data_IF_498679270261
#
_entry.id   IF_498679270261
#
_cell.length_a   1.000
_cell.length_b   1.000
_cell.length_c   1.000
_cell.angle_alpha   90.00
_cell.angle_beta   90.00
_cell.angle_gamma   90.00
#
_symmetry.space_group_name_H-M   'P 1'
#
loop_
_entity.id
_entity.type
_entity.pdbx_description
1 polymer ?
#
# COMPACT_ATOMS: atom_id res chain seq x y z
N UNK A 1 -13.37 11.84 36.64
CA UNK A 1 -13.79 10.47 35.78
C UNK A 1 -13.90 10.95 34.10
N UNK A 2 -12.41 10.42 33.91
CA UNK A 2 -12.77 10.04 32.44
C UNK A 2 -11.58 9.11 31.93
N UNK A 3 -11.85 8.42 30.98
CA UNK A 3 -11.26 6.81 31.08
C UNK A 3 -11.76 5.52 31.18
N UNK A 4 -12.72 5.07 30.37
CA UNK A 4 -12.97 4.07 30.13
C UNK A 4 -13.88 3.19 28.61
N UNK A 5 -13.86 4.03 27.67
CA UNK A 5 -14.44 3.67 26.27
C UNK A 5 -13.60 3.23 25.44
N UNK A 6 -12.57 3.05 25.12
CA UNK A 6 -11.76 3.12 24.52
C UNK A 6 -11.06 2.21 24.13
N UNK A 7 -11.54 0.62 25.24
CA UNK A 7 -10.64 -0.94 24.44
C UNK A 7 -11.59 -1.78 24.14
N UNK A 8 -12.92 -1.52 23.69
CA UNK A 8 -13.57 -2.48 23.13
C UNK A 8 -14.52 -2.20 21.77
N UNK A 9 -13.22 -1.85 20.81
CA UNK A 9 -13.46 -2.42 19.60
C UNK A 9 -13.13 -3.40 19.35
N UNK A 10 -13.17 -4.60 18.91
CA UNK A 10 -12.92 -5.86 18.49
C UNK A 10 -12.61 -5.58 17.63
N UNK A 11 -11.08 -5.52 17.05
CA UNK A 11 -10.76 -5.47 15.59
C UNK A 11 -10.76 -7.08 14.78
N UNK A 12 -11.52 -7.92 15.26
CA UNK A 12 -11.73 -9.40 15.17
C UNK A 12 -12.80 -9.82 13.97
N UNK A 13 -14.01 -8.79 13.19
CA UNK A 13 -14.64 -9.27 12.63
C UNK A 13 -14.00 -8.66 11.08
N UNK A 14 -12.85 -9.61 10.84
CA UNK A 14 -12.94 -10.23 9.13
C UNK A 14 -14.49 -10.58 8.57
N UNK A 15 -15.46 -9.57 8.63
CA UNK A 15 -16.99 -10.22 8.07
C UNK A 15 -16.22 -10.24 6.28
N UNK A 16 -16.40 -11.75 6.15
CA UNK A 16 -16.43 -12.29 5.02
C UNK A 16 -17.63 -10.62 4.08
N UNK A 17 -17.15 -10.44 3.36
CA UNK A 17 -18.16 -9.21 2.73
C UNK A 17 -19.11 -9.96 1.99
N UNK A 18 -20.29 -9.61 2.24
CA UNK A 18 -21.46 -9.83 1.18
C UNK A 18 -21.49 -9.36 0.56
N UNK A 19 -22.05 -10.44 -0.57
CA UNK A 19 -22.00 -10.66 -2.29
C UNK A 19 -22.33 -9.44 -2.82
N UNK A 20 -23.01 -8.70 -2.17
CA UNK A 20 -23.94 -6.90 -2.19
C UNK A 20 -22.29 -6.09 -1.85
N UNK A 21 -22.04 -6.22 -1.16
CA UNK A 21 -20.93 -4.86 -0.64
C UNK A 21 -19.57 -5.49 -1.44
N UNK A 22 -19.30 -6.63 -1.91
CA UNK A 22 -18.16 -7.41 -3.03
C UNK A 22 -18.24 -6.61 -4.07
N UNK A 23 -19.44 -6.86 -4.41
CA UNK A 23 -19.71 -6.36 -6.16
C UNK A 23 -19.87 -4.51 -5.83
N UNK A 24 -19.98 -3.58 -4.70
CA UNK A 24 -19.64 -2.22 -4.73
C UNK A 24 -18.25 -1.85 -4.91
N UNK A 25 -17.60 -2.60 -3.81
CA UNK A 25 -16.41 -2.74 -2.94
C UNK A 25 -14.77 -3.25 -4.53
N UNK A 26 -15.19 -4.22 -5.13
CA UNK A 26 -14.47 -4.58 -6.14
C UNK A 26 -14.26 -3.98 -7.09
N UNK A 27 -15.20 -2.65 -7.82
CA UNK A 27 -14.24 -2.24 -8.81
C UNK A 27 -13.60 -0.89 -8.37
N UNK A 28 -13.34 -0.84 -7.00
CA UNK A 28 -12.88 0.39 -6.50
C UNK A 28 -11.29 -0.69 -6.53
N UNK A 29 -11.19 -1.34 -5.89
CA UNK A 29 -9.72 -2.36 -5.63
C UNK A 29 -9.37 -2.71 -6.98
N UNK A 30 -10.38 -2.99 -7.77
CA UNK A 30 -9.50 -3.21 -9.21
C UNK A 30 -8.64 -2.22 -10.13
N UNK A 31 -9.71 -0.78 -9.24
CA UNK A 31 -8.74 0.18 -10.48
C UNK A 31 -7.88 0.75 -9.53
N UNK A 32 -7.75 0.77 -7.91
CA UNK A 32 -7.13 0.96 -7.36
C UNK A 32 -5.34 1.02 -6.83
N UNK A 33 -5.13 -0.53 -7.15
CA UNK A 33 -4.19 -1.25 -7.52
C UNK A 33 -3.61 -0.93 -8.82
N UNK A 34 -4.42 -1.14 -9.97
CA UNK A 34 -3.53 -0.71 -11.05
C UNK A 34 -2.78 0.73 -11.34
N UNK A 35 -3.70 1.36 -10.15
CA UNK A 35 -3.42 3.44 -10.33
C UNK A 35 -1.77 3.30 -9.37
N UNK A 36 -2.35 2.07 -7.92
CA UNK A 36 -1.31 2.30 -7.14
C UNK A 36 0.27 1.87 -7.76
N UNK A 37 0.32 0.53 -9.23
CA UNK A 37 1.17 -0.15 -9.13
C UNK A 37 1.60 1.17 -10.39
N UNK A 38 1.24 1.92 -11.47
CA UNK A 38 1.04 2.87 -12.15
C UNK A 38 1.75 3.98 -11.24
N UNK A 39 1.55 4.65 -10.43
CA UNK A 39 2.28 5.53 -9.22
C UNK A 39 3.94 5.19 -8.75
N UNK A 40 3.93 3.86 -8.64
CA UNK A 40 4.89 3.61 -8.12
C UNK A 40 5.88 3.81 -9.51
N UNK A 41 5.39 3.19 -10.26
CA UNK A 41 6.21 3.20 -11.54
C UNK A 41 6.27 4.58 -12.11
N UNK A 42 6.20 5.44 -12.04
CA UNK A 42 6.38 6.57 -12.04
C UNK A 42 7.19 7.26 -11.27
N UNK A 43 7.51 7.00 -10.05
CA UNK A 43 8.47 7.67 -9.26
C UNK A 43 10.07 6.97 -9.67
N UNK A 44 9.73 5.14 -9.24
CA UNK A 44 10.78 4.57 -9.92
C UNK A 44 11.32 5.14 -11.67
N UNK A 45 11.02 5.45 -12.25
CA UNK A 45 11.84 5.87 -13.68
C UNK A 45 11.77 7.48 -13.45
N UNK A 46 11.60 7.94 -12.40
CA UNK A 46 12.26 9.82 -11.91
C UNK A 46 13.50 9.28 -11.77
N UNK A 47 13.84 8.60 -11.21
CA UNK A 47 15.41 8.40 -10.57
C UNK A 47 16.10 9.37 -10.05
N UNK A 48 14.56 9.88 -8.76
CA UNK A 48 15.12 10.68 -7.96
C UNK A 48 15.35 10.16 -6.45
N UNK A 49 14.92 8.61 -6.47
CA UNK A 49 14.84 8.18 -4.86
C UNK A 49 13.12 7.47 -4.90
N UNK A 50 13.29 6.98 -3.71
CA UNK A 50 11.65 5.98 -4.18
C UNK A 50 11.07 6.23 -2.50
N UNK A 51 10.20 5.18 -2.79
CA UNK A 51 9.62 5.21 -1.15
C UNK A 51 10.91 4.12 -0.55
N UNK A 52 11.25 3.78 0.98
CA UNK A 52 11.78 3.35 1.78
C UNK A 52 12.00 1.91 1.10
N UNK A 53 10.45 0.92 0.95
CA UNK A 53 10.28 -0.14 0.55
C UNK A 53 10.74 -0.46 -0.93
N UNK A 54 10.78 0.85 -1.74
CA UNK A 54 10.92 0.62 -3.29
C UNK A 54 12.47 0.67 -3.62
N UNK A 55 13.00 1.34 -2.56
CA UNK A 55 14.65 1.00 -2.36
C UNK A 55 14.87 -0.24 -2.25
N UNK A 56 14.08 -1.01 -1.01
CA UNK A 56 14.78 -2.19 -1.17
C UNK A 56 14.09 -3.22 -1.93
N UNK A 57 13.29 -3.13 -2.97
CA UNK A 57 12.55 -4.25 -4.19
C UNK A 57 14.00 -3.76 -5.22
N UNK A 58 14.20 -2.92 -4.99
CA UNK A 58 15.37 -1.98 -6.45
C UNK A 58 16.63 -2.56 -6.30
N UNK A 59 17.26 -2.66 -4.82
CA UNK A 59 18.37 -3.12 -4.32
C UNK A 59 18.41 -4.50 -4.31
N UNK A 60 17.16 -5.50 -3.88
CA UNK A 60 17.34 -7.05 -4.56
C UNK A 60 16.75 -7.34 -5.71
N UNK A 61 16.27 -6.42 -6.77
CA UNK A 61 16.35 -6.56 -7.91
C UNK A 61 17.73 -6.36 -8.73
N UNK A 62 18.63 -5.64 -8.36
CA UNK A 62 20.08 -5.25 -8.96
C UNK A 62 20.58 -6.30 -8.61
N UNK A 63 20.50 -7.10 -7.46
CA UNK A 63 21.35 -8.34 -6.99
C UNK A 63 20.72 -9.74 -7.55
N UNK A 64 20.17 -9.88 -8.03
CA UNK A 64 19.26 -11.06 -8.50
C UNK A 64 19.10 -11.36 -9.84
N UNK A 65 18.83 -9.66 -11.07
CA UNK A 65 18.47 -9.55 -12.03
C UNK A 65 17.06 -10.06 -12.35
N UNK A 66 16.11 -10.13 -11.39
CA UNK A 66 14.81 -10.22 -11.09
C UNK A 66 14.06 -8.45 -11.86
N UNK A 67 13.18 -8.83 -12.40
CA UNK A 67 12.06 -7.39 -12.42
C UNK A 67 11.80 -7.06 -10.79
N UNK A 68 12.25 -5.81 -11.03
CA UNK A 68 11.14 -5.04 -9.58
C UNK A 68 9.91 -5.79 -9.07
N UNK A 69 8.72 -5.41 -10.22
CA UNK A 69 7.42 -6.12 -9.82
C UNK A 69 7.88 -7.58 -9.15
N UNK A 70 8.51 -8.66 -9.95
CA UNK A 70 8.43 -9.30 -9.95
C UNK A 70 9.35 -9.88 -8.18
N UNK A 71 10.02 -9.06 -7.78
CA UNK A 71 10.83 -8.76 -6.30
C UNK A 71 9.74 -7.59 -5.09
N UNK A 72 8.82 -7.04 -5.26
CA UNK A 72 7.52 -6.67 -5.12
C UNK A 72 6.77 -7.70 -4.52
N UNK A 73 6.74 -8.49 -5.57
CA UNK A 73 5.63 -10.07 -5.67
C UNK A 73 6.43 -11.03 -4.23
N UNK A 74 7.93 -11.33 -5.04
CA UNK A 74 8.51 -12.30 -3.74
C UNK A 74 8.15 -11.74 -2.18
N UNK A 75 8.80 -10.52 -1.97
CA UNK A 75 9.06 -9.89 -0.96
C UNK A 75 7.58 -9.56 -0.16
N UNK A 76 6.28 -9.35 -0.76
CA UNK A 76 4.90 -9.42 -0.48
C UNK A 76 4.94 -10.48 0.04
N UNK A 77 5.23 -11.93 -0.74
CA UNK A 77 4.46 -12.99 -0.08
C UNK A 77 5.45 -13.37 1.06
N UNK A 78 6.39 -13.20 1.34
CA UNK A 78 7.24 -13.41 2.61
C UNK A 78 6.95 -12.55 3.43
N UNK A 79 6.85 -11.33 3.22
CA UNK A 79 5.38 -10.94 4.59
C UNK A 79 4.47 -11.16 4.75
N UNK A 80 3.67 -12.12 4.25
CA UNK A 80 2.41 -12.72 4.17
C UNK A 80 2.74 -14.04 5.30
N UNK A 81 3.97 -14.27 4.82
CA UNK A 81 4.43 -15.33 6.21
C UNK A 81 4.58 -15.31 7.68
N UNK A 82 5.10 -13.72 7.55
CA UNK A 82 5.24 -12.89 9.01
C UNK A 82 3.75 -13.07 9.87
N UNK A 83 2.49 -12.92 8.84
CA UNK A 83 1.57 -12.56 9.34
C UNK A 83 0.82 -14.24 9.77
N UNK A 84 1.73 -15.12 9.45
CA UNK A 84 1.02 -16.34 10.27
C UNK A 84 1.41 -16.43 11.66
N UNK A 85 2.79 -15.73 12.55
CA UNK A 85 2.72 -15.49 14.09
C UNK A 85 1.98 -15.02 14.62
N UNK A 86 1.94 -13.59 13.88
CA UNK A 86 0.76 -12.35 13.84
C UNK A 86 -0.47 -12.40 14.49
N UNK A 87 -1.28 -13.34 13.55
CA UNK A 87 -2.17 -13.99 13.39
C UNK A 87 -3.51 -13.21 12.63
N UNK A 88 -2.82 -12.20 11.90
CA UNK A 88 -3.60 -11.29 11.18
C UNK A 88 -4.43 -12.32 10.05
N UNK A 89 -5.42 -11.81 9.44
CA UNK A 89 -5.81 -12.94 8.10
C UNK A 89 -5.70 -11.89 6.95
N UNK A 90 -4.93 -12.54 5.69
CA UNK A 90 -5.38 -12.15 4.26
C UNK A 90 -6.85 -11.87 3.79
N UNK A 91 -6.94 -10.61 3.84
CA UNK A 91 -8.56 -10.41 2.67
C UNK A 91 -8.31 -10.49 0.76
N UNK A 92 -9.51 -9.98 0.63
CA UNK A 92 -9.04 -10.30 -1.04
C UNK A 92 -8.30 -9.36 -1.43
N UNK A 93 -8.38 -8.30 -1.02
CA UNK A 93 -7.51 -7.25 -1.51
C UNK A 93 -6.09 -7.43 -0.87
N UNK A 94 -6.30 -8.27 -0.42
CA UNK A 94 -4.17 -8.04 0.34
C UNK A 94 -3.60 -9.30 -0.91
N UNK A 95 -4.49 -10.07 -1.23
CA UNK A 95 -4.49 -11.51 -1.99
C UNK A 95 -4.20 -10.62 -3.45
N UNK A 96 -5.17 -10.17 -3.89
CA UNK A 96 -5.20 -9.31 -5.19
C UNK A 96 -4.11 -8.49 -5.64
N UNK A 97 -3.89 -7.55 -4.10
CA UNK A 97 -2.92 -6.13 -4.50
C UNK A 97 -1.29 -7.32 -4.45
N UNK A 98 -0.94 -8.52 -3.38
CA UNK A 98 0.04 -9.34 -3.76
C UNK A 98 0.68 -9.46 -4.79
N UNK A 99 -0.41 -10.14 -5.80
CA UNK A 99 -0.47 -10.78 -6.84
C UNK A 99 -0.17 -9.87 -7.99
N UNK A 100 -0.32 -9.01 -8.10
CA UNK A 100 -0.90 -8.11 -9.17
C UNK A 100 -0.30 -6.89 -9.19
N UNK A 101 0.05 -6.03 -7.99
CA UNK A 101 0.65 -4.40 -8.08
C UNK A 101 2.01 -4.84 -8.59
N UNK A 102 2.45 -5.75 -8.66
CA UNK A 102 4.42 -6.24 -8.93
C UNK A 102 4.52 -6.20 -11.01
N UNK A 103 2.81 -6.95 -11.18
CA UNK A 103 3.14 -7.29 -12.48
C UNK A 103 2.64 -5.91 -13.53
N UNK A 104 1.22 -4.94 -12.48
CA UNK A 104 0.96 -3.38 -12.77
C UNK A 104 2.59 -2.75 -12.90
N UNK A 105 3.54 -2.86 -11.79
CA UNK A 105 4.65 -2.16 -12.11
C UNK A 105 5.85 -2.64 -12.86
N UNK A 106 6.01 -3.56 -12.96
CA UNK A 106 6.78 -4.07 -14.44
C UNK A 106 5.90 -3.91 -16.06
N UNK A 107 4.89 -3.34 -15.99
CA UNK A 107 4.21 -3.38 -17.45
C UNK A 107 4.44 -1.96 -17.71
N UNK A 108 3.76 -1.09 -16.26
CA UNK A 108 3.97 0.57 -16.20
C UNK A 108 5.57 1.02 -16.53
N UNK A 109 6.94 0.12 -16.38
CA UNK A 109 8.04 0.29 -16.57
C UNK A 109 7.99 0.15 -17.94
N UNK A 110 7.89 -0.98 -18.47
CA UNK A 110 7.87 -0.55 -19.99
C UNK A 110 7.45 0.05 -20.98
N UNK A 111 6.34 0.79 -20.59
CA UNK A 111 5.56 1.74 -21.21
C UNK A 111 6.18 3.32 -21.05
N UNK A 112 6.11 3.50 -19.78
CA UNK A 112 7.07 5.38 -19.41
C UNK A 112 8.55 4.70 -19.57
N UNK A 113 8.71 5.86 -20.69
CA UNK A 113 9.81 6.20 -20.84
C UNK A 113 10.75 7.29 -19.53
N UNK A 114 11.81 6.48 -19.10
CA UNK A 114 12.72 7.39 -18.39
C UNK A 114 13.41 8.59 -19.14
N UNK A 115 13.24 9.75 -18.40
CA UNK A 115 13.04 10.87 -18.60
C UNK A 115 14.80 11.27 -18.56
N UNK A 116 15.92 11.88 -19.78
CA UNK A 116 16.60 11.76 -19.72
C UNK A 116 17.21 13.28 -18.84
N UNK A 117 16.39 14.53 -19.02
CA UNK A 117 16.49 15.66 -18.07
C UNK A 117 15.87 15.80 -16.65
N UNK A 118 16.33 16.81 -15.44
CA UNK A 118 15.95 16.94 -14.65
C UNK A 118 14.65 17.66 -14.60
N UNK A 119 14.66 18.33 -15.09
CA UNK A 119 13.44 19.14 -15.37
C UNK A 119 11.81 18.30 -15.72
N UNK A 120 12.19 17.05 -16.38
CA UNK A 120 11.25 16.20 -16.76
C UNK A 120 11.05 14.78 -15.52
N UNK A 121 12.40 14.90 -14.99
CA UNK A 121 12.06 13.79 -13.85
C UNK A 121 11.61 14.48 -12.76
N UNK A 122 12.01 15.90 -12.18
CA UNK A 122 10.69 16.53 -10.87
C UNK A 122 9.14 16.54 -10.91
N UNK A 123 8.63 17.03 -12.17
CA UNK A 123 7.63 16.57 -12.14
C UNK A 123 6.26 15.42 -11.97
N UNK A 124 7.81 14.47 -13.34
CA UNK A 124 7.37 12.38 -12.66
C UNK A 124 7.44 12.70 -11.59
N UNK A 125 8.27 12.47 -10.87
CA UNK A 125 8.38 12.19 -9.65
C UNK A 125 6.97 12.47 -8.14
N UNK A 126 6.82 14.03 -8.70
CA UNK A 126 5.35 14.88 -8.09
C UNK A 126 4.31 13.99 -8.64
N UNK A 127 4.09 14.03 -9.88
CA UNK A 127 2.92 13.02 -10.29
C UNK A 127 2.74 11.51 -9.83
N UNK A 128 3.80 11.11 -9.71
CA UNK A 128 3.98 9.72 -9.31
C UNK A 128 3.89 9.47 -8.18
N UNK A 129 4.24 10.36 -7.46
CA UNK A 129 3.47 10.54 -5.31
C UNK A 129 1.88 10.52 -5.86
N UNK A 130 1.41 11.84 -6.30
CA UNK A 130 0.49 12.14 -6.04
C UNK A 130 -0.96 10.72 -6.44
N UNK A 131 -0.61 9.93 -7.88
CA UNK A 131 -0.91 8.80 -7.97
C UNK A 131 -1.08 7.59 -7.38
N UNK A 132 0.43 7.63 -6.56
CA UNK A 132 0.56 6.86 -5.51
C UNK A 132 -0.44 6.52 -4.57
N UNK A 133 -0.50 7.92 -3.94
CA UNK A 133 -1.39 8.41 -3.17
C UNK A 133 -2.83 7.98 -2.97
N UNK A 134 -3.63 8.29 -4.53
CA UNK A 134 -4.54 8.03 -5.21
C UNK A 134 -4.78 6.48 -4.98
N UNK A 135 -3.67 5.90 -5.36
CA UNK A 135 -4.02 4.31 -5.89
C UNK A 135 -4.51 3.74 -4.34
N UNK A 136 -3.31 4.36 -3.30
CA UNK A 136 -3.40 3.69 -2.02
C UNK A 136 -4.52 3.77 -1.21
N UNK A 137 -5.45 5.16 -1.60
CA UNK A 137 -6.51 5.73 -1.09
C UNK A 137 -7.68 4.57 -1.52
N UNK A 138 -7.65 4.76 -2.90
CA UNK A 138 -9.05 3.60 -3.48
C UNK A 138 -8.99 1.84 -2.58
N UNK A 139 -7.66 1.55 -3.03
CA UNK A 139 -7.36 0.14 -2.80
C UNK A 139 -7.67 0.04 -1.44
N UNK A 140 -7.37 0.95 0.15
CA UNK A 140 -7.52 0.95 0.94
C UNK A 140 -8.91 1.03 1.30
N UNK A 141 -9.53 1.87 0.85
CA UNK A 141 -10.47 2.38 1.02
C UNK A 141 -12.08 1.41 0.47
N UNK A 142 -11.09 0.33 -0.68
CA UNK A 142 -12.33 -0.13 -0.85
C UNK A 142 -12.58 -1.44 0.26
N UNK A 143 -12.06 -1.34 1.53
CA UNK A 143 -11.75 -2.17 2.85
C UNK A 143 -12.17 -3.39 2.22
N UNK A 144 -10.89 -4.47 1.61
CA UNK A 144 -11.14 -5.54 1.09
C UNK A 144 -9.88 -6.30 1.78
N UNK A 145 -9.34 -5.94 2.71
CA UNK A 145 -8.08 -5.82 3.25
C UNK A 145 -6.94 -4.80 3.40
N UNK A 146 -5.66 -5.11 3.90
CA UNK A 146 -4.63 -4.25 3.98
C UNK A 146 -3.85 -4.97 3.09
N UNK A 147 -3.21 -4.06 2.23
CA UNK A 147 -1.32 -4.39 1.92
C UNK A 147 -0.87 -5.08 2.70
N UNK A 148 0.01 -6.05 2.63
CA UNK A 148 1.31 -7.11 2.98
C UNK A 148 1.90 -5.99 4.68
N UNK A 149 2.53 -4.93 3.75
CA UNK A 149 3.46 -4.48 4.75
C UNK A 149 2.29 -3.79 5.81
N UNK A 150 1.39 -3.38 5.27
CA UNK A 150 0.23 -2.45 6.56
C UNK A 150 -0.36 -3.19 7.18
N UNK A 151 -0.52 -4.19 7.56
CA UNK A 151 -0.97 -5.94 7.91
C UNK A 151 0.19 -6.08 8.96
N UNK A 152 1.46 -6.38 8.26
CA UNK A 152 2.43 -6.64 9.01
C UNK A 152 2.42 -5.43 10.01
N UNK A 153 2.57 -3.91 10.24
CA UNK A 153 2.62 -2.85 10.46
C UNK A 153 1.66 -2.99 11.86
N UNK A 154 0.41 -3.41 11.18
CA UNK A 154 -0.72 -3.25 12.40
C UNK A 154 -0.75 -4.59 13.03
N UNK A 155 -0.51 -5.62 12.56
CA UNK A 155 0.01 -7.05 13.59
C UNK A 155 0.45 -6.73 14.41
N UNK A 156 2.17 -6.42 14.47
CA UNK A 156 2.99 -5.47 15.31
C UNK A 156 2.48 -4.78 16.09
N UNK A 157 2.09 -3.59 15.90
CA UNK A 157 1.02 -2.93 16.70
C UNK A 157 -0.41 -3.44 17.59
N UNK A 158 -0.74 -4.16 17.18
CA UNK A 158 -1.59 -5.23 18.25
C UNK A 158 -0.83 -6.05 19.52
N UNK A 159 0.14 -6.16 19.28
CA UNK A 159 0.89 -6.87 20.16
C UNK A 159 1.25 -6.19 21.14
N UNK A 160 1.07 -4.85 20.79
CA UNK A 160 1.29 -3.33 22.10
C UNK A 160 2.14 -2.79 21.99
N UNK A 161 3.21 -2.41 20.64
CA UNK A 161 3.84 -1.78 20.05
C UNK A 161 3.34 -0.32 19.12
N UNK A 162 3.88 0.76 19.55
CA UNK A 162 3.19 1.75 18.72
C UNK A 162 3.23 1.74 17.44
N UNK A 163 2.18 2.13 16.82
CA UNK A 163 2.32 2.08 14.92
C UNK A 163 3.47 2.68 14.42
N UNK A 164 3.25 4.41 14.97
CA UNK A 164 4.15 4.95 14.44
C UNK A 164 5.38 4.41 14.91
N UNK A 165 6.31 3.79 15.64
CA UNK A 165 7.34 3.38 15.62
C UNK A 165 7.57 1.97 15.04
N UNK A 166 6.43 1.32 15.29
CA UNK A 166 6.60 -0.10 14.17
C UNK A 166 6.86 0.22 12.65
N UNK A 167 5.66 1.40 12.38
CA UNK A 167 6.46 1.98 11.09
C UNK A 167 7.66 2.75 10.04
N UNK A 168 7.92 3.26 11.15
CA UNK A 168 9.00 4.41 11.23
C UNK A 168 10.49 3.09 11.22
N UNK A 169 10.80 1.91 11.97
CA UNK A 169 11.75 0.90 11.97
C UNK A 169 11.91 0.43 11.08
N UNK A 170 10.42 -0.12 11.06
CA UNK A 170 10.04 -1.14 9.44
C UNK A 170 10.78 -0.38 7.91
N UNK A 171 9.95 0.82 7.72
CA UNK A 171 10.53 1.87 6.80
C UNK A 171 12.61 2.27 6.88
N UNK A 172 13.00 2.46 8.26
CA UNK A 172 13.81 2.99 8.01
C UNK A 172 15.09 1.17 8.01
N UNK A 173 15.07 0.10 8.70
CA UNK A 173 15.38 -1.01 8.22
C UNK A 173 14.94 -1.65 6.27
N UNK A 174 13.95 -1.45 6.06
CA UNK A 174 13.83 -1.54 4.25
C UNK A 174 15.01 -0.64 3.81
N UNK A 175 15.04 0.97 4.09
CA UNK A 175 15.60 1.73 3.63
C UNK A 175 17.46 1.60 2.99
N UNK A 176 17.69 1.28 4.71
CA UNK A 176 18.68 0.96 4.91
C UNK A 176 19.16 -0.48 4.01
N UNK A 177 18.35 -1.65 4.31
CA UNK A 177 19.08 -2.98 3.39
C UNK A 177 19.07 -2.48 1.73
N UNK A 178 18.35 -2.09 1.16
CA UNK A 178 17.58 -1.30 0.20
C UNK A 178 18.84 -0.67 -0.19
N UNK A 179 19.38 0.67 0.55
CA UNK A 179 20.48 1.07 -0.34
C UNK A 179 21.65 0.56 -0.21
N UNK A 180 22.26 -0.46 0.73
CA UNK A 180 23.17 -1.43 0.79
C UNK A 180 23.26 -2.32 -0.61
N UNK A 181 21.74 -2.64 -0.79
CA UNK A 181 21.68 -3.66 -1.68
C UNK A 181 22.20 -2.32 -3.05
N UNK A 182 22.31 -1.44 -3.30
CA UNK A 182 22.11 -0.42 -4.79
C UNK A 182 20.94 0.01 -5.24
N UNK A 183 19.75 -0.04 -4.10
CA UNK A 183 18.55 0.58 -4.69
C UNK A 183 18.65 2.15 -4.29
N UNK A 184 18.23 2.85 -4.82
CA UNK A 184 18.22 4.30 -5.39
C UNK A 184 17.24 5.23 -4.52
N UNK A 185 18.38 5.98 -3.75
CA UNK A 185 17.96 6.90 -2.20
C UNK A 185 18.46 8.00 -2.53
N UNK A 186 17.45 9.02 -2.79
CA UNK A 186 17.83 10.59 -2.76
C UNK A 186 16.55 11.29 -2.40
N UNK A 187 16.39 12.99 -2.85
CA UNK A 187 15.58 13.72 -2.61
C UNK A 187 14.06 13.14 -2.58
N UNK A 188 13.87 12.72 -3.21
CA UNK A 188 12.58 11.73 -3.96
C UNK A 188 12.39 10.96 -2.73
N UNK A 189 13.38 10.05 -2.40
CA UNK A 189 12.92 9.36 -1.17
C UNK A 189 12.32 10.67 0.28
N UNK A 190 12.73 11.36 0.54
CA UNK A 190 12.24 12.16 1.36
C UNK A 190 11.26 12.70 1.42
N UNK A 191 11.21 13.46 0.23
CA UNK A 191 9.32 13.88 -0.43
C UNK A 191 8.50 12.98 -0.62
N UNK A 192 8.60 11.73 -0.65
CA UNK A 192 7.81 10.44 -0.65
C UNK A 192 7.28 10.61 0.80
N UNK A 193 8.37 10.11 1.82
CA UNK A 193 8.23 9.67 3.48
C UNK A 193 6.97 11.04 4.11
N UNK A 194 7.51 12.14 3.18
CA UNK A 194 6.81 13.23 4.09
C UNK A 194 5.31 13.37 2.94
N UNK A 195 5.12 13.10 2.29
CA UNK A 195 4.12 13.39 1.44
C UNK A 195 2.87 12.58 1.38
N UNK A 196 3.67 11.28 1.67
CA UNK A 196 2.25 9.81 1.17
C UNK A 196 1.43 9.67 2.53
N UNK A 197 2.08 9.71 3.69
CA UNK A 197 0.86 10.29 4.70
C UNK A 197 0.04 10.78 4.87
N UNK A 198 0.03 12.51 4.79
CA UNK A 198 -0.77 13.13 4.47
C UNK A 198 -2.06 13.11 3.38
N UNK A 199 -1.13 12.37 2.25
CA UNK A 199 -1.80 12.22 0.91
C UNK A 199 -3.26 11.39 1.01
N UNK A 200 -2.19 9.65 1.69
CA UNK A 200 -3.20 8.71 1.84
C UNK A 200 -4.14 9.30 2.61
N UNK A 201 -3.74 10.06 3.99
CA UNK A 201 -5.19 10.44 4.71
C UNK A 201 -5.94 10.57 4.02
N UNK A 202 -5.80 11.88 2.94
CA UNK A 202 -6.77 12.69 2.35
C UNK A 202 -7.48 11.80 1.30
N UNK A 203 -7.13 11.22 0.51
CA UNK A 203 -7.65 10.23 -0.51
C UNK A 203 -8.59 9.31 0.76
N UNK A 204 -7.65 8.21 0.88
CA UNK A 204 -8.56 7.49 2.21
C UNK A 204 -9.91 8.44 2.59
N UNK A 205 -10.04 9.05 3.56
CA UNK A 205 -11.16 10.15 3.94
C UNK A 205 -12.14 10.13 2.79
N UNK A 206 -11.97 10.20 1.18
CA UNK A 206 -12.34 10.96 0.25
C UNK A 206 -13.25 9.67 -0.16
N UNK A 207 -12.24 8.56 -0.05
CA UNK A 207 -12.52 7.23 -1.11
C UNK A 207 -12.91 6.13 -0.22
N UNK A 208 -12.96 6.25 1.16
CA UNK A 208 -13.59 5.03 1.67
C UNK A 208 -14.62 4.73 1.33
N UNK A 209 -15.46 3.80 0.96
CA UNK A 209 -16.22 3.02 0.96
C UNK A 209 -17.31 2.44 2.93
N UNK A 210 -18.18 3.02 3.16
CA UNK A 210 -18.10 2.39 4.84
C UNK A 210 -19.27 1.49 4.29
N UNK A 211 -18.97 0.45 5.30
CA UNK A 211 -19.73 -0.61 5.88
C UNK A 211 -21.31 -0.66 5.73
N UNK A 212 -22.04 -1.31 4.87
CA UNK A 212 -23.56 -0.75 5.01
C UNK A 212 -23.85 -2.00 6.37
N UNK A 213 -24.38 -1.06 7.78
CA UNK A 213 -25.10 -2.01 8.31
C UNK A 213 -25.82 -2.88 7.56
N UNK A 214 -25.45 -3.99 9.11
CA UNK A 214 -26.14 -5.26 8.76
C UNK A 214 -27.96 -5.34 8.86
N UNK A 215 -28.70 -4.06 9.69
CA UNK A 215 -29.85 -4.27 10.05
C UNK A 215 -30.55 -3.45 9.15
N UNK A 216 -30.17 -2.45 7.47
CA UNK A 216 -30.74 -2.37 6.85
C UNK A 216 -31.15 -4.30 5.82
N UNK A 217 -32.30 -5.11 6.38
CA UNK A 217 -33.25 -5.78 5.71
C UNK A 217 -33.69 -4.99 4.58
N UNK A 218 -34.02 -6.12 3.28
CA UNK A 218 -34.32 -5.43 2.22
C UNK A 218 -35.76 -4.84 2.02
N UNK A 219 -36.22 -4.62 3.04
CA UNK A 219 -37.85 -3.38 3.35
C UNK A 219 -37.21 -1.96 3.81
N UNK A 220 -36.22 -1.38 3.73
CA UNK A 220 -36.10 0.06 4.37
C UNK A 220 -35.96 1.09 2.95
N UNK A 221 -36.23 0.70 1.80
CA UNK A 221 -36.18 2.04 0.67
C UNK A 221 -37.49 1.91 0.28
N UNK A 222 -37.99 2.34 0.70
CA UNK A 222 -39.77 2.74 0.35
C UNK A 222 -40.73 3.24 1.27
N UNK A 223 -40.54 4.75 1.44
CA UNK A 223 -41.60 5.70 2.16
C UNK A 223 -41.19 6.96 1.63
#
# INVERSE_FOLDING_TARGET
>A
MVGRAARDTPLDVVTVPTWRELRRRLPQLLVGIPVLGVGIALTLQARLGVSPYDVLHQGIAAKTGLSVGTVVILVGLVILVFWIPLRQRPGLGTVVNTLTVGLVIDLALHVVPEPDRLAARIPLLVFGILVTGLGMGLYIGAGLGPGPRDGLMTGLAAKGFPLWAVRTVLELLALAAGWVLGGNVGIGTVAFAFSIGPLGQFFLAHLHLESVPADLGPGAVGE
#
